data_IF_563066299696
#
_entry.id   IF_563066299696
#
_cell.length_a   1.000
_cell.length_b   1.000
_cell.length_c   1.000
_cell.angle_alpha   90.00
_cell.angle_beta   90.00
_cell.angle_gamma   90.00
#
_symmetry.space_group_name_H-M   'P 1'
#
loop_
_entity.id
_entity.type
_entity.pdbx_description
1 polymer ?
#
# COMPACT_ATOMS: atom_id res chain seq x y z
N UNK A 1 0.92 10.11 11.82
CA UNK A 1 0.88 8.39 11.63
C UNK A 1 2.35 7.95 11.06
N UNK A 2 2.69 7.01 11.76
CA UNK A 2 3.75 6.33 11.72
C UNK A 2 3.53 5.38 10.36
N UNK A 3 4.90 6.00 9.81
CA UNK A 3 4.91 4.62 8.63
C UNK A 3 6.07 4.04 8.49
N UNK A 4 5.81 2.75 8.04
CA UNK A 4 7.18 1.63 7.97
C UNK A 4 7.62 1.09 6.16
N UNK A 5 8.88 1.29 6.13
CA UNK A 5 9.42 0.71 4.54
C UNK A 5 9.63 -0.21 4.22
N UNK A 6 9.00 -0.49 3.43
CA UNK A 6 8.47 -1.92 2.95
C UNK A 6 9.34 -2.21 1.44
N UNK A 7 9.96 -3.47 1.08
CA UNK A 7 10.63 -3.03 -0.09
C UNK A 7 9.74 -4.30 -0.97
N UNK A 8 9.66 -3.94 -2.58
CA UNK A 8 8.65 -5.03 -3.24
C UNK A 8 9.81 -5.02 -4.46
N UNK A 9 9.73 -5.56 -5.61
CA UNK A 9 11.00 -5.73 -6.82
C UNK A 9 10.89 -4.48 -6.96
N UNK A 10 9.85 -3.46 -6.94
CA UNK A 10 10.05 -2.17 -7.86
C UNK A 10 10.74 -0.94 -7.23
N UNK A 11 10.87 -1.16 -5.87
CA UNK A 11 11.76 -0.65 -5.13
C UNK A 11 11.08 -0.37 -3.71
N UNK A 12 11.27 0.50 -3.25
CA UNK A 12 10.72 1.21 -1.59
C UNK A 12 9.54 1.79 -1.42
N UNK A 13 8.63 1.74 -0.91
CA UNK A 13 7.52 1.87 -0.51
C UNK A 13 6.80 2.14 0.50
N UNK A 14 6.28 2.99 1.19
CA UNK A 14 5.89 3.85 2.50
C UNK A 14 4.37 3.27 2.89
N UNK A 15 4.23 2.38 3.81
CA UNK A 15 3.61 1.40 4.35
C UNK A 15 3.00 1.73 5.52
N UNK A 16 1.73 2.55 5.84
CA UNK A 16 1.22 3.18 7.22
C UNK A 16 1.35 1.85 8.41
N UNK A 17 1.69 2.22 9.14
CA UNK A 17 2.00 1.21 10.54
C UNK A 17 1.06 0.90 11.18
N UNK A 18 0.09 1.13 11.03
CA UNK A 18 -1.37 0.85 11.42
C UNK A 18 -2.27 -0.30 10.51
N UNK A 19 -1.85 -0.12 9.17
CA UNK A 19 -2.21 -1.73 8.27
C UNK A 19 -1.14 -2.51 8.60
N UNK A 20 -2.00 -3.44 8.24
CA UNK A 20 -1.31 -5.30 8.26
C UNK A 20 -1.15 -5.43 6.84
N UNK A 21 -1.83 -4.78 5.99
CA UNK A 21 -1.49 -4.73 4.47
C UNK A 21 -0.16 -4.53 4.42
N UNK A 22 1.13 -5.06 3.48
CA UNK A 22 2.62 -4.54 2.62
C UNK A 22 2.55 -3.92 1.65
N UNK A 23 3.62 -3.88 0.93
CA UNK A 23 4.42 -3.00 0.08
C UNK A 23 3.35 -3.20 -1.16
N UNK A 24 3.06 -4.18 -1.68
CA UNK A 24 2.53 -4.81 -3.04
C UNK A 24 0.86 -3.90 -2.49
N UNK A 25 -0.03 -4.12 -1.48
CA UNK A 25 -1.14 -3.74 -1.21
C UNK A 25 -1.00 -2.56 -1.35
N UNK A 26 -0.28 -1.99 -0.51
CA UNK A 26 -0.11 -0.08 -0.73
C UNK A 26 0.08 0.08 -2.22
N UNK A 27 1.28 -0.06 -3.02
CA UNK A 27 1.48 0.09 -4.14
C UNK A 27 0.13 -0.40 -5.34
N UNK A 28 -0.70 -0.78 -5.05
CA UNK A 28 -2.28 -1.46 -5.61
C UNK A 28 -2.71 -0.10 -5.36
N UNK A 29 -2.92 0.12 -3.96
CA UNK A 29 -3.65 1.72 -3.36
C UNK A 29 -3.46 2.87 -4.27
N UNK A 30 -2.00 2.75 -4.17
CA UNK A 30 -1.09 4.40 -5.00
C UNK A 30 -1.71 3.96 -6.35
N UNK A 31 -1.63 2.69 -6.92
CA UNK A 31 -1.38 3.12 -8.96
C UNK A 31 -3.34 3.08 -9.05
N UNK A 32 -4.00 2.66 -8.51
CA UNK A 32 -5.17 2.19 -8.28
C UNK A 32 -5.90 3.10 -7.95
N UNK A 33 -5.82 4.07 -7.87
CA UNK A 33 -7.14 5.15 -6.93
C UNK A 33 -8.40 5.59 -7.56
N UNK A 34 -9.51 4.32 -8.36
CA UNK A 34 -10.09 4.56 -9.35
C UNK A 34 -11.56 3.74 -8.86
N UNK A 35 -12.52 4.87 -8.37
CA UNK A 35 -13.62 4.45 -7.62
C UNK A 35 -13.57 4.39 -6.26
N UNK A 36 -14.55 4.02 -5.53
CA UNK A 36 -14.65 3.80 -4.56
C UNK A 36 -14.97 1.83 -3.87
N UNK A 37 -15.26 1.29 -5.25
CA UNK A 37 -15.84 -0.14 -4.81
C UNK A 37 -14.66 -0.60 -4.55
N UNK A 38 -14.80 -1.42 -3.81
CA UNK A 38 -14.12 -2.79 -2.67
C UNK A 38 -14.39 -3.83 -3.59
N UNK A 39 -13.33 -5.06 -3.43
CA UNK A 39 -13.67 -6.31 -2.98
C UNK A 39 -15.47 -6.99 -1.94
N UNK A 40 -16.14 -7.10 -2.90
CA UNK A 40 -17.28 -7.46 -1.49
C UNK A 40 -16.47 -8.24 -0.59
#
# INVERSE_FOLDING_TARGET
MSTRIETDSLGDVEVPSDKLYGAQTQRSIENFRIGSQVMP
#
